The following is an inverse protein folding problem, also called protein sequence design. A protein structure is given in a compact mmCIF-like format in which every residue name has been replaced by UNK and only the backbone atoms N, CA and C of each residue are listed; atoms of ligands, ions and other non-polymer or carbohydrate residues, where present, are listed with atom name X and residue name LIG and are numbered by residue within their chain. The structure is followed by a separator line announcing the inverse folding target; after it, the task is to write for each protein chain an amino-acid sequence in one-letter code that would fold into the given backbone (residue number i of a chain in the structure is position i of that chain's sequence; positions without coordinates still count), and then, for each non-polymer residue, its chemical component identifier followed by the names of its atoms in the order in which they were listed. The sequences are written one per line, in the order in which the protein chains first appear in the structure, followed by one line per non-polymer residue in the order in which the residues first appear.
data_IF_866604282843
#
_entry.id   IF_866604282843
#
_cell.length_a   1.000
_cell.length_b   1.000
_cell.length_c   1.000
_cell.angle_alpha   90.00
_cell.angle_beta   90.00
_cell.angle_gamma   90.00
#
_symmetry.space_group_name_H-M   'P 1'
#
loop_
_entity.id
_entity.type
_entity.pdbx_description
1 polymer ?
2 polymer ?
3 water ?
#
loop_
_entity_poly.entity_id
_entity_poly.type
_entity_poly.pdbx_seq_one_letter_code
_entity_poly.pdbx_strand_id
2 'polyribonucleotide' 'CAUC(DU)ACCUGA' ?
#
# COMPACT_ATOMS: atom_id res chain seq x y z
N UNK A 3 -11.44 8.03 10.92
CA UNK A 3 -10.36 8.69 10.21
C UNK A 3 -10.81 9.07 8.80
N UNK A 4 -10.18 10.10 8.25
CA UNK A 4 -10.55 10.62 6.94
C UNK A 4 -9.33 10.79 6.04
N UNK A 5 -9.54 10.70 4.75
CA UNK A 5 -8.45 10.88 3.78
C UNK A 5 -7.87 12.28 3.90
N UNK A 6 -6.55 12.36 4.03
CA UNK A 6 -5.89 13.64 4.19
C UNK A 6 -5.47 13.89 5.62
N UNK A 7 -6.10 13.20 6.56
CA UNK A 7 -5.76 13.35 7.97
C UNK A 7 -4.40 12.73 8.27
N UNK A 8 -3.68 13.32 9.22
CA UNK A 8 -2.41 12.77 9.68
C UNK A 8 -2.59 12.09 11.03
N UNK A 9 -2.25 10.81 11.08
CA UNK A 9 -2.40 10.01 12.30
C UNK A 9 -1.07 9.39 12.72
N UNK A 10 -0.86 9.31 14.03
CA UNK A 10 0.27 8.57 14.57
C UNK A 10 -0.04 7.07 14.51
N UNK A 11 0.77 6.31 13.79
CA UNK A 11 0.49 4.90 13.57
C UNK A 11 1.59 3.98 14.11
N UNK A 12 1.19 2.78 14.53
CA UNK A 12 2.14 1.78 15.01
C UNK A 12 2.47 0.80 13.90
N UNK A 13 3.65 0.95 13.30
CA UNK A 13 4.04 0.17 12.14
C UNK A 13 4.86 -1.07 12.49
N UNK A 14 5.30 -1.19 13.74
CA UNK A 14 6.12 -2.31 14.16
C UNK A 14 5.32 -3.61 14.25
N UNK A 15 5.96 -4.76 13.99
CA UNK A 15 7.36 -4.87 13.55
C UNK A 15 7.51 -4.66 12.04
N UNK A 16 8.62 -4.05 11.63
CA UNK A 16 8.87 -3.80 10.22
C UNK A 16 10.06 -4.61 9.72
N UNK A 17 9.97 -5.07 8.49
CA UNK A 17 11.04 -5.84 7.85
C UNK A 17 11.83 -4.97 6.89
N UNK A 18 13.16 -5.06 6.96
CA UNK A 18 14.03 -4.35 6.04
C UNK A 18 13.81 -2.84 6.02
N UNK A 19 13.51 -2.30 4.83
CA UNK A 19 13.37 -0.86 4.67
C UNK A 19 11.92 -0.37 4.83
N UNK A 20 11.05 -1.21 5.35
CA UNK A 20 9.70 -0.79 5.71
C UNK A 20 9.77 0.20 6.87
N UNK A 21 9.02 1.29 6.76
CA UNK A 21 9.00 2.32 7.80
C UNK A 21 8.59 1.71 9.14
N UNK A 22 9.39 1.94 10.17
CA UNK A 22 9.18 1.29 11.47
C UNK A 22 8.68 2.25 12.55
N UNK A 23 8.69 1.75 13.79
CA UNK A 23 8.34 2.53 14.97
C UNK A 23 6.93 3.14 14.89
N UNK A 24 6.64 4.06 15.79
CA UNK A 24 5.39 4.79 15.78
C UNK A 24 5.63 6.17 15.16
N UNK A 25 5.00 6.44 14.03
CA UNK A 25 5.26 7.65 13.27
C UNK A 25 3.99 8.19 12.61
N UNK A 26 4.02 9.46 12.18
CA UNK A 26 2.85 10.01 11.47
C UNK A 26 2.62 9.35 10.11
N UNK A 27 1.38 9.33 9.66
CA UNK A 27 1.03 8.78 8.37
C UNK A 27 -0.23 9.45 7.84
N UNK A 28 -0.29 9.65 6.52
CA UNK A 28 -1.43 10.29 5.89
C UNK A 28 -2.41 9.26 5.35
N UNK A 29 -3.68 9.40 5.74
CA UNK A 29 -4.74 8.52 5.24
C UNK A 29 -5.00 8.79 3.76
N UNK A 30 -4.95 7.74 2.95
CA UNK A 30 -5.12 7.90 1.50
C UNK A 30 -6.21 7.00 0.93
N UNK A 31 -6.71 6.07 1.73
CA UNK A 31 -7.86 5.27 1.33
C UNK A 31 -9.10 6.17 1.28
N UNK A 32 -10.04 5.86 0.38
CA UNK A 32 -11.23 6.69 0.21
C UNK A 32 -12.10 6.66 1.47
N UNK A 33 -12.95 7.67 1.61
CA UNK A 33 -13.70 7.86 2.84
C UNK A 33 -14.86 6.87 3.01
N UNK A 34 -15.31 6.26 1.92
CA UNK A 34 -16.35 5.24 2.02
C UNK A 34 -15.79 4.01 2.72
N UNK A 35 -14.57 3.63 2.35
CA UNK A 35 -13.90 2.52 3.01
C UNK A 35 -13.55 2.88 4.46
N UNK A 36 -13.11 4.11 4.66
CA UNK A 36 -12.78 4.59 5.99
C UNK A 36 -14.02 4.61 6.89
N UNK A 37 -15.13 5.07 6.34
CA UNK A 37 -16.38 5.10 7.07
C UNK A 37 -16.89 3.70 7.39
N UNK A 38 -16.60 2.75 6.50
CA UNK A 38 -17.03 1.37 6.68
C UNK A 38 -16.18 0.65 7.75
N UNK A 39 -14.91 1.02 7.83
CA UNK A 39 -13.99 0.40 8.78
C UNK A 39 -14.23 0.84 10.22
N UNK A 40 -14.69 2.07 10.40
CA UNK A 40 -14.84 2.65 11.73
C UNK A 40 -15.96 2.03 12.57
N UNK A 41 -17.15 1.96 12.00
CA UNK A 41 -18.35 1.50 12.71
C UNK A 41 -18.39 -0.03 12.86
N UNK A 42 -17.92 -0.74 11.85
CA UNK A 42 -17.93 -2.20 11.88
C UNK A 42 -16.89 -2.76 12.86
N UNK A 43 -15.84 -1.99 13.11
CA UNK A 43 -14.80 -2.41 14.02
C UNK A 43 -13.82 -3.38 13.38
N UNK A 44 -13.93 -3.53 12.06
CA UNK A 44 -13.03 -4.40 11.31
C UNK A 44 -12.69 -3.78 9.96
N UNK A 45 -11.78 -4.41 9.23
CA UNK A 45 -11.34 -3.87 7.95
C UNK A 45 -10.06 -3.09 8.10
N UNK A 46 -9.53 -2.61 6.98
CA UNK A 46 -8.28 -1.85 7.01
C UNK A 46 -8.42 -0.50 6.31
N UNK A 47 -7.53 0.42 6.66
CA UNK A 47 -7.41 1.68 5.95
C UNK A 47 -6.01 1.78 5.39
N UNK A 48 -5.82 2.63 4.38
CA UNK A 48 -4.53 2.72 3.73
C UNK A 48 -3.87 4.06 4.03
N UNK A 49 -2.61 4.02 4.47
CA UNK A 49 -1.90 5.22 4.86
C UNK A 49 -0.54 5.36 4.18
N UNK A 50 -0.03 6.58 4.18
CA UNK A 50 1.31 6.86 3.66
C UNK A 50 2.21 7.36 4.79
N UNK A 51 3.17 6.52 5.21
CA UNK A 51 4.12 6.85 6.28
C UNK A 51 4.91 8.12 6.00
N UNK A 52 5.37 8.74 7.07
CA UNK A 52 6.03 10.04 6.98
C UNK A 52 7.38 9.99 7.69
N UNK A 53 8.40 10.61 7.12
CA UNK A 53 9.72 10.63 7.75
C UNK A 53 10.33 12.03 7.83
N UNK A 54 11.14 12.26 8.87
CA UNK A 54 11.76 13.55 9.10
C UNK A 54 13.02 13.72 8.26
N UNK A 55 13.55 12.61 7.76
CA UNK A 55 14.70 12.64 6.86
C UNK A 55 14.28 13.23 5.52
N UNK A 56 14.68 14.47 5.26
CA UNK A 56 14.26 15.15 4.05
C UNK A 56 15.44 15.62 3.20
N UNK A 57 16.58 14.96 3.37
CA UNK A 57 17.78 15.28 2.59
C UNK A 57 17.52 15.07 1.10
N UNK A 58 16.71 14.07 0.80
CA UNK A 58 16.29 13.79 -0.57
C UNK A 58 14.77 13.67 -0.65
N UNK A 59 14.18 14.41 -1.57
CA UNK A 59 12.75 14.30 -1.83
C UNK A 59 12.54 13.75 -3.24
N UNK A 60 12.19 12.46 -3.32
CA UNK A 60 11.98 11.82 -4.60
C UNK A 60 10.63 12.26 -5.20
N UNK A 61 10.46 12.12 -6.52
CA UNK A 61 9.22 12.55 -7.18
C UNK A 61 7.99 11.83 -6.63
N UNK A 62 8.18 10.64 -6.08
CA UNK A 62 7.07 9.89 -5.48
C UNK A 62 6.94 10.20 -3.99
N UNK A 63 7.48 11.35 -3.59
CA UNK A 63 7.40 11.78 -2.19
C UNK A 63 6.94 13.22 -2.11
N UNK A 64 6.30 13.59 -1.00
CA UNK A 64 5.76 14.93 -0.85
C UNK A 64 6.25 15.59 0.43
N UNK A 65 6.83 16.78 0.28
CA UNK A 65 7.32 17.53 1.43
C UNK A 65 6.16 18.12 2.22
N UNK A 66 6.12 17.79 3.51
CA UNK A 66 5.08 18.32 4.39
C UNK A 66 5.67 19.35 5.34
N UNK A 67 5.00 20.49 5.45
CA UNK A 67 5.51 21.59 6.28
C UNK A 67 4.95 21.52 7.70
N UNK A 68 5.80 21.82 8.68
CA UNK A 68 5.41 21.82 10.07
C UNK A 68 4.38 22.91 10.35
N UNK A 69 3.36 22.57 11.14
CA UNK A 69 2.33 23.54 11.52
C UNK A 69 2.28 23.71 13.03
N UNK A 71 0.49 22.78 16.07
CA UNK A 71 -0.83 22.17 15.95
C UNK A 71 -0.76 20.81 15.28
N UNK A 72 0.11 20.66 14.30
CA UNK A 72 0.26 19.39 13.58
C UNK A 72 1.67 18.85 13.69
N UNK A 73 2.25 18.50 12.55
CA UNK A 73 3.65 18.06 12.50
C UNK A 73 4.55 19.15 13.07
N UNK A 74 5.51 18.76 13.90
CA UNK A 74 6.35 19.71 14.61
C UNK A 74 7.62 20.05 13.83
N UNK A 75 7.97 19.21 12.87
CA UNK A 75 9.11 19.47 11.99
C UNK A 75 8.73 19.18 10.54
N UNK A 76 9.52 19.73 9.61
CA UNK A 76 9.31 19.46 8.19
C UNK A 76 9.55 17.98 7.93
N UNK A 77 8.67 17.38 7.14
CA UNK A 77 8.70 15.95 6.88
C UNK A 77 8.35 15.64 5.43
N UNK A 78 8.57 14.40 5.01
CA UNK A 78 8.15 14.00 3.68
C UNK A 78 7.29 12.73 3.73
N UNK A 79 6.20 12.75 2.98
CA UNK A 79 5.32 11.59 2.86
C UNK A 79 5.86 10.65 1.79
N UNK A 80 6.03 9.38 2.16
CA UNK A 80 6.61 8.39 1.26
C UNK A 80 5.55 7.51 0.62
N UNK A 81 5.13 7.88 -0.59
CA UNK A 81 4.09 7.14 -1.29
C UNK A 81 4.52 5.70 -1.59
N UNK A 82 5.83 5.48 -1.70
CA UNK A 82 6.35 4.15 -1.96
C UNK A 82 6.28 3.27 -0.71
N UNK A 83 5.97 3.90 0.42
CA UNK A 83 5.83 3.19 1.70
C UNK A 83 4.36 2.91 2.02
N UNK A 84 3.50 3.10 1.02
CA UNK A 84 2.06 2.90 1.17
C UNK A 84 1.73 1.56 1.84
N UNK A 85 0.81 1.58 2.80
CA UNK A 85 0.52 0.39 3.57
C UNK A 85 -0.91 0.38 4.11
N UNK A 86 -1.63 -0.70 3.84
CA UNK A 86 -2.96 -0.90 4.41
C UNK A 86 -2.83 -1.53 5.79
N UNK A 87 -3.39 -0.85 6.80
CA UNK A 87 -3.25 -1.28 8.18
C UNK A 87 -4.60 -1.42 8.89
N UNK A 88 -4.64 -2.30 9.89
CA UNK A 88 -5.81 -2.41 10.74
C UNK A 88 -6.00 -1.11 11.52
N UNK A 89 -7.25 -0.76 11.79
CA UNK A 89 -7.55 0.52 12.46
C UNK A 89 -6.93 0.61 13.85
N UNK A 90 -6.64 -0.54 14.45
CA UNK A 90 -6.09 -0.56 15.81
C UNK A 90 -4.67 -0.02 15.86
N UNK A 91 -4.03 0.13 14.70
CA UNK A 91 -2.69 0.70 14.64
C UNK A 91 -2.72 2.23 14.75
N UNK A 92 -3.89 2.82 14.58
CA UNK A 92 -4.05 4.26 14.72
C UNK A 92 -3.97 4.66 16.19
N UNK A 93 -2.93 5.40 16.55
CA UNK A 93 -2.75 5.85 17.92
C UNK A 93 -3.33 7.25 18.14
N UNK A 94 -2.67 8.24 17.55
CA UNK A 94 -2.99 9.64 17.80
C UNK A 94 -3.37 10.42 16.55
N UNK A 95 -4.49 11.15 16.61
CA UNK A 95 -4.76 12.16 15.59
C UNK A 95 -3.75 13.31 15.71
N UNK A 96 -3.14 13.71 14.60
CA UNK A 96 -2.14 14.77 14.64
C UNK A 96 -2.65 16.02 13.95
N UNK A 97 -3.33 15.83 12.82
CA UNK A 97 -3.89 16.93 12.06
C UNK A 97 -4.27 16.48 10.67
N UNK A 98 -4.13 17.37 9.70
CA UNK A 98 -4.38 17.01 8.32
C UNK A 98 -3.48 17.81 7.38
N UNK A 99 -3.12 17.21 6.25
CA UNK A 99 -2.33 17.89 5.25
C UNK A 99 -3.19 18.93 4.54
N UNK A 100 -2.55 19.92 3.93
CA UNK A 100 -3.28 20.91 3.16
C UNK A 100 -3.81 20.28 1.88
N UNK A 101 -4.75 20.95 1.22
CA UNK A 101 -5.28 20.47 -0.04
C UNK A 101 -4.17 20.43 -1.09
N UNK A 102 -3.23 21.34 -0.99
CA UNK A 102 -2.09 21.39 -1.90
C UNK A 102 -1.17 20.18 -1.68
N UNK A 103 -0.92 19.86 -0.43
CA UNK A 103 -0.08 18.71 -0.07
C UNK A 103 -0.76 17.41 -0.47
N UNK A 104 -2.08 17.34 -0.31
CA UNK A 104 -2.82 16.14 -0.65
C UNK A 104 -2.88 15.94 -2.17
N UNK A 105 -3.01 17.04 -2.90
CA UNK A 105 -3.02 16.99 -4.36
C UNK A 105 -1.67 16.49 -4.88
N UNK A 106 -0.59 16.91 -4.23
CA UNK A 106 0.74 16.43 -4.59
C UNK A 106 0.89 14.94 -4.26
N UNK A 107 0.28 14.52 -3.15
CA UNK A 107 0.36 13.13 -2.73
C UNK A 107 -0.39 12.22 -3.71
N UNK A 108 -1.49 12.74 -4.26
CA UNK A 108 -2.22 12.00 -5.28
C UNK A 108 -1.33 11.71 -6.48
N UNK A 109 -0.57 12.72 -6.91
CA UNK A 109 0.32 12.59 -8.05
C UNK A 109 1.50 11.67 -7.73
N UNK A 110 1.96 11.71 -6.49
CA UNK A 110 3.04 10.82 -6.04
C UNK A 110 2.59 9.37 -6.04
N UNK A 111 1.34 9.14 -5.65
CA UNK A 111 0.77 7.80 -5.65
C UNK A 111 0.57 7.27 -7.06
N UNK A 112 0.07 8.13 -7.96
CA UNK A 112 -0.10 7.76 -9.36
C UNK A 112 1.25 7.38 -9.96
N UNK A 113 2.27 8.17 -9.66
CA UNK A 113 3.61 7.94 -10.18
C UNK A 113 4.18 6.62 -9.67
N UNK A 114 4.05 6.39 -8.37
CA UNK A 114 4.59 5.17 -7.77
C UNK A 114 3.89 3.91 -8.28
N UNK A 115 2.57 3.96 -8.37
CA UNK A 115 1.78 2.79 -8.74
C UNK A 115 1.57 2.67 -10.25
N UNK A 116 2.23 3.55 -11.01
CA UNK A 116 2.15 3.55 -12.46
C UNK A 116 0.71 3.71 -12.93
N UNK A 117 -0.03 4.57 -12.24
CA UNK A 117 -1.42 4.82 -12.57
C UNK A 117 -1.57 6.10 -13.39
N UNK B 1 16.70 -12.64 -9.58
CA UNK B 1 15.24 -12.65 -9.68
C UNK B 1 14.68 -11.23 -9.71
N UNK B 2 14.20 -10.83 -10.88
CA UNK B 2 13.57 -9.52 -11.04
C UNK B 2 12.07 -9.63 -10.84
N UNK B 3 11.50 -8.74 -10.03
CA UNK B 3 10.06 -8.69 -9.90
C UNK B 3 9.52 -7.59 -10.81
N UNK B 4 8.44 -7.90 -11.51
CA UNK B 4 7.86 -6.96 -12.46
C UNK B 4 6.39 -6.75 -12.19
N UNK B 5 5.90 -5.56 -12.54
CA UNK B 5 4.50 -5.21 -12.36
C UNK B 5 3.59 -6.18 -13.11
N UNK B 6 2.59 -6.71 -12.41
CA UNK B 6 1.66 -7.65 -13.02
C UNK B 6 2.01 -9.10 -12.69
N UNK B 7 3.24 -9.34 -12.24
CA UNK B 7 3.65 -10.67 -11.87
C UNK B 7 3.14 -11.05 -10.47
N UNK B 8 2.99 -12.35 -10.25
CA UNK B 8 2.48 -12.86 -8.98
C UNK B 8 3.56 -13.58 -8.19
N UNK B 9 3.72 -13.20 -6.94
CA UNK B 9 4.75 -13.76 -6.07
C UNK B 9 4.17 -14.32 -4.77
N UNK B 10 4.79 -15.37 -4.26
CA UNK B 10 4.55 -15.81 -2.89
C UNK B 10 5.19 -14.79 -1.96
N UNK B 11 4.37 -14.12 -1.15
CA UNK B 11 4.90 -13.10 -0.26
C UNK B 11 4.61 -13.44 1.21
N UNK B 12 5.50 -13.01 2.08
CA UNK B 12 5.36 -13.23 3.52
C UNK B 12 4.76 -12.00 4.18
N UNK B 13 3.52 -12.12 4.66
CA UNK B 13 2.79 -10.97 5.20
C UNK B 13 2.75 -10.98 6.73
N UNK B 14 3.30 -12.02 7.34
CA UNK B 14 3.31 -12.14 8.80
C UNK B 14 4.40 -11.27 9.43
N UNK B 15 4.16 -10.80 10.67
CA UNK B 15 2.91 -10.97 11.42
C UNK B 15 1.89 -9.89 11.08
N UNK B 16 0.61 -10.26 11.09
CA UNK B 16 -0.44 -9.31 10.75
C UNK B 16 -1.40 -9.12 11.93
N UNK B 17 -2.01 -7.94 11.98
CA UNK B 17 -2.95 -7.61 13.05
C UNK B 17 -4.33 -7.30 12.46
N UNK B 18 -5.37 -7.62 13.22
CA UNK B 18 -6.74 -7.31 12.82
C UNK B 18 -7.15 -7.94 11.51
N UNK B 19 -7.68 -7.12 10.60
CA UNK B 19 -8.18 -7.59 9.32
C UNK B 19 -7.12 -7.52 8.23
N UNK B 20 -5.88 -7.27 8.61
CA UNK B 20 -4.77 -7.25 7.65
C UNK B 20 -4.56 -8.64 7.05
N UNK B 21 -4.32 -8.68 5.75
CA UNK B 21 -3.99 -9.94 5.08
C UNK B 21 -2.75 -10.55 5.72
N UNK B 22 -2.77 -11.85 5.91
CA UNK B 22 -1.73 -12.54 6.65
C UNK B 22 -1.14 -13.74 5.94
N UNK B 23 -0.24 -14.40 6.63
CA UNK B 23 0.32 -15.65 6.20
C UNK B 23 1.25 -15.47 5.00
N UNK B 24 1.61 -16.57 4.37
CA UNK B 24 2.36 -16.52 3.16
C UNK B 24 1.43 -16.84 2.03
N UNK B 25 1.20 -15.89 1.15
CA UNK B 25 0.18 -16.00 0.11
C UNK B 25 0.60 -15.30 -1.17
N UNK B 26 -0.08 -15.59 -2.28
CA UNK B 26 0.20 -14.88 -3.54
C UNK B 26 -0.15 -13.41 -3.46
N UNK B 27 0.54 -12.58 -4.26
CA UNK B 27 0.25 -11.17 -4.35
C UNK B 27 0.73 -10.61 -5.69
N UNK B 28 0.04 -9.59 -6.19
CA UNK B 28 0.37 -8.99 -7.47
C UNK B 28 1.21 -7.73 -7.30
N UNK B 29 2.37 -7.71 -7.95
CA UNK B 29 3.23 -6.52 -7.91
C UNK B 29 2.57 -5.37 -8.64
N UNK B 30 2.40 -4.24 -7.96
CA UNK B 30 1.73 -3.10 -8.59
C UNK B 30 2.59 -1.83 -8.58
N UNK B 31 3.73 -1.89 -7.92
CA UNK B 31 4.69 -0.79 -8.00
C UNK B 31 5.30 -0.70 -9.39
N UNK B 32 5.66 0.50 -9.81
CA UNK B 32 6.23 0.71 -11.15
C UNK B 32 7.56 -0.02 -11.31
N UNK B 33 7.91 -0.30 -12.57
CA UNK B 33 9.07 -1.16 -12.84
C UNK B 33 10.42 -0.47 -12.65
N UNK B 34 10.42 0.86 -12.55
CA UNK B 34 11.65 1.58 -12.22
C UNK B 34 12.05 1.27 -10.78
N UNK B 35 11.10 1.44 -9.87
CA UNK B 35 11.32 1.11 -8.47
C UNK B 35 11.66 -0.36 -8.31
N UNK B 36 10.94 -1.22 -9.03
CA UNK B 36 11.17 -2.66 -8.97
C UNK B 36 12.58 -3.03 -9.41
N UNK B 37 13.00 -2.50 -10.57
CA UNK B 37 14.33 -2.77 -11.08
C UNK B 37 15.42 -2.28 -10.12
N UNK B 38 15.19 -1.11 -9.53
CA UNK B 38 16.11 -0.56 -8.56
C UNK B 38 16.21 -1.46 -7.32
N UNK B 39 15.06 -1.96 -6.87
CA UNK B 39 15.01 -2.82 -5.69
C UNK B 39 15.82 -4.11 -5.84
N UNK B 40 15.70 -4.77 -6.99
CA UNK B 40 16.46 -6.00 -7.21
C UNK B 40 17.96 -5.71 -7.33
N UNK B 41 18.28 -4.62 -8.02
CA UNK B 41 19.67 -4.25 -8.25
C UNK B 41 20.41 -3.98 -6.95
N UNK B 42 19.74 -3.30 -6.03
CA UNK B 42 20.35 -2.94 -4.75
C UNK B 42 20.13 -4.01 -3.68
N UNK B 43 19.31 -5.00 -4.00
CA UNK B 43 19.06 -6.10 -3.08
C UNK B 43 18.33 -5.72 -1.81
N UNK B 44 17.72 -4.53 -1.82
CA UNK B 44 16.98 -4.04 -0.67
C UNK B 44 16.00 -2.95 -1.08
N UNK B 45 15.16 -2.52 -0.14
CA UNK B 45 14.16 -1.51 -0.42
C UNK B 45 12.78 -2.13 -0.44
N UNK B 46 11.77 -1.32 -0.73
CA UNK B 46 10.40 -1.81 -0.75
C UNK B 46 9.81 -1.84 -2.15
N UNK B 47 8.98 -2.83 -2.40
CA UNK B 47 8.14 -2.85 -3.59
C UNK B 47 6.70 -3.01 -3.11
N UNK B 48 5.73 -2.70 -3.97
CA UNK B 48 4.34 -2.67 -3.54
C UNK B 48 3.52 -3.79 -4.18
N UNK B 49 2.76 -4.50 -3.35
CA UNK B 49 1.96 -5.62 -3.83
C UNK B 49 0.51 -5.53 -3.39
N UNK B 50 -0.35 -6.26 -4.10
CA UNK B 50 -1.76 -6.39 -3.74
C UNK B 50 -2.04 -7.86 -3.42
N UNK B 51 -2.35 -8.14 -2.14
CA UNK B 51 -2.61 -9.50 -1.65
C UNK B 51 -3.76 -10.18 -2.39
N UNK B 52 -3.76 -11.52 -2.34
CA UNK B 52 -4.71 -12.33 -3.08
C UNK B 52 -5.39 -13.34 -2.16
N UNK B 53 -6.70 -13.53 -2.33
CA UNK B 53 -7.43 -14.51 -1.54
C UNK B 53 -8.28 -15.43 -2.41
N UNK B 54 -8.46 -16.67 -1.98
CA UNK B 54 -9.27 -17.63 -2.71
C UNK B 54 -10.76 -17.50 -2.37
N UNK B 55 -11.07 -16.67 -1.38
CA UNK B 55 -12.44 -16.37 -1.03
C UNK B 55 -13.07 -15.40 -2.04
N UNK B 56 -13.59 -15.95 -3.13
CA UNK B 56 -14.13 -15.12 -4.20
C UNK B 56 -15.65 -15.07 -4.21
N UNK B 57 -16.24 -15.04 -3.02
CA UNK B 57 -17.71 -15.08 -2.91
C UNK B 57 -18.32 -13.80 -3.44
N UNK B 58 -17.72 -12.67 -3.09
CA UNK B 58 -18.17 -11.40 -3.66
C UNK B 58 -16.97 -10.54 -4.08
N UNK B 59 -16.99 -10.05 -5.31
CA UNK B 59 -15.90 -9.23 -5.82
C UNK B 59 -16.30 -7.76 -5.90
N UNK B 60 -15.76 -6.96 -5.00
CA UNK B 60 -16.09 -5.54 -4.92
C UNK B 60 -15.41 -4.78 -6.06
N UNK B 61 -15.90 -3.56 -6.37
CA UNK B 61 -15.28 -2.75 -7.43
C UNK B 61 -13.79 -2.49 -7.21
N UNK B 62 -13.35 -2.57 -5.95
CA UNK B 62 -11.94 -2.38 -5.63
C UNK B 62 -11.22 -3.73 -5.55
N UNK B 63 -11.81 -4.74 -6.17
CA UNK B 63 -11.21 -6.08 -6.21
C UNK B 63 -11.28 -6.63 -7.62
N UNK B 64 -10.34 -7.51 -7.97
CA UNK B 64 -10.27 -8.04 -9.33
C UNK B 64 -10.21 -9.56 -9.35
N UNK B 65 -11.14 -10.17 -10.07
CA UNK B 65 -11.18 -11.63 -10.22
C UNK B 65 -10.04 -12.12 -11.11
N UNK B 66 -9.21 -13.00 -10.56
CA UNK B 66 -8.08 -13.55 -11.30
C UNK B 66 -8.32 -15.00 -11.67
N UNK B 67 -8.26 -15.29 -12.97
CA UNK B 67 -8.53 -16.63 -13.47
C UNK B 67 -7.35 -17.57 -13.23
N UNK B 68 -7.65 -18.77 -12.75
CA UNK B 68 -6.63 -19.79 -12.55
C UNK B 68 -6.02 -20.20 -13.89
N UNK B 69 -6.80 -20.06 -14.96
CA UNK B 69 -6.34 -20.38 -16.30
C UNK B 69 -5.56 -19.22 -16.91
N UNK B 71 -3.00 -18.16 -14.47
CA UNK B 71 -2.30 -17.17 -13.69
C UNK B 71 -0.97 -17.70 -13.29
N UNK B 72 -0.96 -19.04 -13.13
CA UNK B 72 -0.15 -19.88 -12.30
C UNK B 72 -0.85 -20.27 -11.01
N UNK B 73 -1.91 -19.57 -10.68
CA UNK B 73 -2.59 -19.80 -9.43
C UNK B 73 -3.37 -21.08 -9.60
N UNK B 74 -3.46 -21.90 -8.55
CA UNK B 74 -4.06 -23.22 -8.67
C UNK B 74 -5.59 -23.14 -8.72
N UNK B 75 -6.14 -22.09 -8.12
CA UNK B 75 -7.59 -21.88 -8.13
C UNK B 75 -7.93 -20.43 -8.47
N UNK B 76 -9.21 -20.18 -8.71
CA UNK B 76 -9.69 -18.82 -8.93
C UNK B 76 -9.47 -17.99 -7.67
N UNK B 77 -9.02 -16.75 -7.86
CA UNK B 77 -8.72 -15.87 -6.75
C UNK B 77 -9.10 -14.43 -7.06
N UNK B 78 -9.08 -13.57 -6.04
CA UNK B 78 -9.31 -12.16 -6.26
C UNK B 78 -8.22 -11.31 -5.62
N UNK B 79 -7.78 -10.29 -6.35
CA UNK B 79 -6.80 -9.35 -5.83
C UNK B 79 -7.50 -8.27 -5.01
N UNK B 80 -7.02 -8.04 -3.80
CA UNK B 80 -7.66 -7.10 -2.89
C UNK B 80 -6.89 -5.78 -2.84
N UNK B 81 -7.29 -4.83 -3.68
CA UNK B 81 -6.61 -3.54 -3.74
C UNK B 81 -6.71 -2.80 -2.42
N UNK B 82 -7.74 -3.10 -1.65
CA UNK B 82 -7.92 -2.46 -0.35
C UNK B 82 -6.91 -2.99 0.68
N UNK B 83 -6.23 -4.08 0.33
CA UNK B 83 -5.22 -4.67 1.20
C UNK B 83 -3.81 -4.34 0.74
N UNK B 84 -3.69 -3.37 -0.16
CA UNK B 84 -2.40 -3.00 -0.75
C UNK B 84 -1.37 -2.61 0.31
N UNK B 85 -0.15 -3.14 0.19
CA UNK B 85 0.91 -2.73 1.08
C UNK B 85 2.29 -2.87 0.44
N UNK B 86 3.17 -1.93 0.76
CA UNK B 86 4.56 -2.02 0.34
C UNK B 86 5.27 -3.01 1.25
N UNK B 87 6.14 -3.82 0.66
CA UNK B 87 6.88 -4.82 1.43
C UNK B 87 8.36 -4.78 1.06
N UNK B 88 9.21 -5.06 2.04
CA UNK B 88 10.63 -5.22 1.80
C UNK B 88 10.85 -6.40 0.86
N UNK B 89 11.90 -6.33 0.05
CA UNK B 89 12.15 -7.37 -0.96
C UNK B 89 12.39 -8.74 -0.31
N UNK B 90 12.80 -8.75 0.95
CA UNK B 90 13.06 -10.00 1.65
C UNK B 90 11.78 -10.77 1.95
N UNK B 91 10.64 -10.10 1.84
CA UNK B 91 9.34 -10.74 2.01
C UNK B 91 8.94 -11.50 0.76
N UNK B 92 9.64 -11.25 -0.34
CA UNK B 92 9.41 -11.98 -1.58
C UNK B 92 10.03 -13.37 -1.50
N UNK B 93 9.18 -14.40 -1.49
CA UNK B 93 9.66 -15.76 -1.34
C UNK B 93 9.88 -16.45 -2.69
N UNK B 94 8.83 -16.47 -3.51
CA UNK B 94 8.82 -17.27 -4.72
C UNK B 94 7.96 -16.64 -5.81
N UNK B 95 8.47 -16.59 -7.05
CA UNK B 95 7.63 -16.17 -8.17
C UNK B 95 6.61 -17.24 -8.50
N UNK B 96 5.36 -16.85 -8.70
CA UNK B 96 4.28 -17.81 -8.96
C UNK B 96 3.80 -17.75 -10.40
N UNK B 97 3.50 -16.54 -10.86
CA UNK B 97 2.99 -16.37 -12.20
C UNK B 97 2.84 -14.92 -12.60
N UNK B 98 1.78 -14.63 -13.35
CA UNK B 98 1.60 -13.32 -13.96
C UNK B 98 0.16 -13.13 -14.44
N UNK B 99 -0.45 -12.01 -14.06
CA UNK B 99 -1.82 -11.72 -14.50
C UNK B 99 -1.81 -11.24 -15.95
N UNK B 100 -2.96 -11.37 -16.61
CA UNK B 100 -3.09 -10.92 -17.99
C UNK B 100 -3.11 -9.40 -18.05
N UNK B 101 -2.86 -8.85 -19.24
CA UNK B 101 -2.85 -7.40 -19.43
C UNK B 101 -4.21 -6.81 -19.08
N UNK B 102 -5.27 -7.55 -19.41
CA UNK B 102 -6.63 -7.14 -19.09
C UNK B 102 -6.88 -7.13 -17.59
N UNK B 103 -6.42 -8.17 -16.90
CA UNK B 103 -6.58 -8.26 -15.46
C UNK B 103 -5.81 -7.15 -14.75
N UNK B 104 -4.65 -6.80 -15.29
CA UNK B 104 -3.83 -5.74 -14.72
C UNK B 104 -4.47 -4.38 -14.91
N UNK B 105 -5.07 -4.16 -16.08
CA UNK B 105 -5.80 -2.94 -16.35
C UNK B 105 -6.94 -2.77 -15.36
N UNK B 106 -7.65 -3.85 -15.10
CA UNK B 106 -8.69 -3.86 -14.11
C UNK B 106 -8.15 -3.49 -12.74
N UNK B 107 -6.99 -3.99 -12.44
CA UNK B 107 -6.40 -3.76 -11.16
C UNK B 107 -6.03 -2.28 -11.02
N UNK B 108 -5.55 -1.70 -12.09
CA UNK B 108 -5.24 -0.26 -12.10
C UNK B 108 -6.49 0.54 -11.76
N UNK B 109 -7.61 0.12 -12.33
CA UNK B 109 -8.89 0.79 -12.08
C UNK B 109 -9.35 0.55 -10.65
N UNK B 110 -9.09 -0.65 -10.13
CA UNK B 110 -9.43 -0.98 -8.75
C UNK B 110 -8.58 -0.16 -7.78
N UNK B 111 -7.33 0.08 -8.15
CA UNK B 111 -6.42 0.89 -7.33
C UNK B 111 -6.85 2.36 -7.32
N UNK B 112 -7.26 2.86 -8.48
CA UNK B 112 -7.73 4.23 -8.59
C UNK B 112 -8.97 4.46 -7.72
N UNK B 113 -9.89 3.51 -7.76
CA UNK B 113 -11.12 3.61 -6.99
C UNK B 113 -10.86 3.57 -5.48
N UNK B 114 -10.01 2.65 -5.05
CA UNK B 114 -9.72 2.50 -3.62
C UNK B 114 -9.00 3.71 -3.04
N UNK B 115 -8.06 4.27 -3.81
CA UNK B 115 -7.22 5.35 -3.33
C UNK B 115 -7.70 6.72 -3.78
N UNK B 116 -8.90 6.77 -4.35
CA UNK B 116 -9.51 8.02 -4.78
C UNK B 116 -8.61 8.78 -5.76
N UNK B 117 -8.12 8.08 -6.77
CA UNK B 117 -7.22 8.67 -7.75
C UNK B 117 -7.85 8.72 -9.13
#
# INVERSE_FOLDING_TARGET
AMMRRGEIWQVDLDPARGSEANNQRPAVVVSNDRANATATRLGRGVITVVPVTSNIAKVYPFQVLLSATTTGLQVDCKAQAEQIRSIATERLLRPIGRVSAAELAQLDEALKLHLDLWS
AMMRRGEIWQVDLDPARGSEANNQRPAVVVSNDRANATATRLGRGVITVVPVTSNIAKVYPFQVLLSATTTGLQVDCKAQAEQIRSIATERLLRPIGRVSAAELAQLDEALKLHLDLWS
#
